data_IF_639143845399
#
_entry.id   IF_639143845399
#
_cell.length_a   1.000
_cell.length_b   1.000
_cell.length_c   1.000
_cell.angle_alpha   90.00
_cell.angle_beta   90.00
_cell.angle_gamma   90.00
#
_symmetry.space_group_name_H-M   'P 1'
#
loop_
_entity.id
_entity.type
_entity.pdbx_description
1 polymer ?
#
# COMPACT_ATOMS: atom_id res chain seq x y z
N UNK A 1 -2.70 -19.54 -3.64
CA UNK A 1 -1.90 -20.00 -2.44
C UNK A 1 -0.56 -18.65 -1.93
N UNK A 2 -0.50 -18.20 -3.05
CA UNK A 2 0.89 -17.12 -2.59
C UNK A 2 0.35 -15.73 -1.89
N UNK A 3 -0.39 -15.56 -1.24
CA UNK A 3 -0.98 -14.45 -0.58
C UNK A 3 -1.01 -14.99 0.94
N UNK A 4 -1.33 -16.03 0.83
CA UNK A 4 -1.25 -16.68 2.21
C UNK A 4 -0.13 -16.98 2.66
N UNK A 5 1.05 -17.60 2.32
CA UNK A 5 2.53 -17.26 2.61
C UNK A 5 3.37 -16.01 2.90
N UNK A 6 2.80 -14.87 2.81
CA UNK A 6 2.94 -13.42 3.06
C UNK A 6 2.08 -13.14 4.69
N UNK A 7 1.22 -13.65 5.11
CA UNK A 7 0.49 -13.55 5.73
C UNK A 7 1.20 -14.37 7.10
N UNK A 8 1.50 -15.66 6.69
CA UNK A 8 2.48 -16.70 7.88
C UNK A 8 3.75 -15.71 7.98
N UNK A 9 4.52 -14.88 6.99
CA UNK A 9 5.63 -14.65 7.40
C UNK A 9 5.98 -13.95 9.03
N UNK A 10 7.17 -14.39 9.72
CA UNK A 10 7.84 -14.31 10.78
C UNK A 10 7.78 -13.09 11.13
N UNK A 11 7.94 -12.27 10.65
CA UNK A 11 8.14 -11.07 11.03
C UNK A 11 7.57 -9.98 9.55
N UNK A 12 7.36 -9.00 10.00
CA UNK A 12 6.79 -7.69 9.20
C UNK A 12 7.61 -6.97 7.88
N UNK A 13 8.72 -7.40 8.66
CA UNK A 13 9.77 -7.24 7.49
C UNK A 13 9.79 -8.07 6.73
N UNK A 14 9.91 -9.16 6.79
CA UNK A 14 9.79 -10.66 6.43
C UNK A 14 8.67 -10.79 5.12
N UNK A 15 7.28 -10.09 6.10
CA UNK A 15 6.17 -10.16 5.09
C UNK A 15 6.26 -8.90 3.55
N UNK A 16 6.63 -7.68 3.85
CA UNK A 16 6.87 -6.90 3.30
C UNK A 16 8.14 -7.44 2.28
N UNK A 17 9.42 -7.95 2.45
CA UNK A 17 9.98 -8.76 1.69
C UNK A 17 9.03 -9.30 0.67
N UNK A 18 8.74 -10.04 1.06
CA UNK A 18 7.96 -11.44 0.51
C UNK A 18 6.57 -10.43 -0.79
N UNK A 19 6.27 -9.58 -0.22
CA UNK A 19 5.20 -8.83 -1.11
C UNK A 19 5.69 -8.45 -2.41
N UNK A 20 7.39 -8.10 -2.09
CA UNK A 20 8.19 -7.09 -2.94
C UNK A 20 8.57 -7.97 -4.02
N UNK A 21 8.96 -9.20 -3.61
CA UNK A 21 9.24 -10.47 -4.42
C UNK A 21 8.28 -10.92 -5.60
N UNK A 22 6.66 -10.65 -5.47
CA UNK A 22 6.06 -10.79 -6.23
C UNK A 22 6.06 -10.23 -7.26
N UNK A 23 6.21 -10.96 -8.42
CA UNK A 23 6.29 -9.97 -9.88
C UNK A 23 5.45 -9.36 -10.34
N UNK A 24 4.32 -10.17 -10.27
CA UNK A 24 2.63 -9.62 -10.99
C UNK A 24 2.14 -8.74 -10.00
N UNK A 25 2.25 -7.29 -10.98
CA UNK A 25 1.65 -5.87 -10.36
C UNK A 25 0.16 -6.72 -9.39
N UNK A 26 -0.55 -7.28 -10.16
CA UNK A 26 -1.87 -7.28 -9.29
C UNK A 26 -1.93 -8.16 -8.21
N UNK A 27 -1.40 -8.96 -8.17
CA UNK A 27 -1.12 -10.15 -6.69
C UNK A 27 -0.23 -9.47 -5.94
N UNK A 28 0.70 -8.80 -6.37
CA UNK A 28 1.40 -7.84 -5.53
C UNK A 28 0.41 -6.26 -4.60
N UNK A 29 -0.64 -5.96 -5.45
CA UNK A 29 -1.46 -5.00 -4.94
C UNK A 29 -2.37 -5.73 -4.03
N UNK A 30 -2.90 -7.17 -4.36
CA UNK A 30 -3.76 -7.80 -3.18
C UNK A 30 -3.07 -8.47 -2.09
N UNK A 31 -1.66 -8.70 -2.22
CA UNK A 31 -1.00 -9.19 -1.15
C UNK A 31 -0.80 -8.03 0.04
N UNK A 32 -0.67 -6.67 -0.89
CA UNK A 32 -0.37 -5.55 0.16
C UNK A 32 -1.65 -5.18 0.80
N UNK A 33 -2.88 -5.71 0.29
CA UNK A 33 -4.12 -5.26 0.91
C UNK A 33 -4.72 -6.55 1.88
N UNK A 34 -4.05 -7.64 1.78
CA UNK A 34 -3.90 -8.59 2.81
C UNK A 34 -2.93 -8.37 4.27
N UNK A 35 -1.91 -7.79 4.28
CA UNK A 35 -1.08 -7.26 4.95
C UNK A 35 -1.73 -6.22 5.61
N UNK A 36 -2.38 -5.60 5.21
CA UNK A 36 -3.23 -4.18 5.25
C UNK A 36 -4.52 -4.64 6.44
N UNK A 37 -4.74 -5.46 5.95
CA UNK A 37 -6.36 -6.35 6.65
C UNK A 37 -5.71 -6.78 7.99
N UNK A 38 -4.45 -7.05 7.95
CA UNK A 38 -3.50 -8.23 9.02
C UNK A 38 -3.30 -7.07 9.84
N UNK A 39 -3.07 -5.90 9.94
CA UNK A 39 -2.57 -4.77 10.59
C UNK A 39 -1.24 -4.87 10.54
N UNK A 40 -0.79 -5.53 9.74
CA UNK A 40 1.34 -5.38 9.35
C UNK A 40 1.62 -4.74 8.21
N UNK A 41 0.45 -3.80 7.39
CA UNK A 41 1.06 -2.86 6.53
C UNK A 41 2.17 -2.23 6.78
N UNK A 42 3.31 -2.22 7.08
CA UNK A 42 4.17 -0.91 7.14
C UNK A 42 4.00 0.52 5.97
N UNK A 43 5.13 0.94 6.68
CA UNK A 43 5.12 2.31 5.28
C UNK A 43 5.52 1.50 4.42
N UNK A 44 6.61 0.96 4.01
CA UNK A 44 7.21 0.32 2.68
C UNK A 44 6.32 -0.27 1.95
N UNK A 45 5.14 -1.51 2.67
CA UNK A 45 3.84 -2.20 1.85
C UNK A 45 3.35 -1.04 1.07
N UNK A 46 2.94 -0.04 1.88
CA UNK A 46 2.10 1.18 1.44
C UNK A 46 2.43 1.97 0.08
N UNK A 47 4.07 2.30 0.42
CA UNK A 47 4.83 2.94 -0.74
C UNK A 47 4.76 2.16 -1.72
N UNK A 48 4.94 0.84 -1.42
CA UNK A 48 5.33 -0.63 -2.59
C UNK A 48 3.94 -0.40 -3.54
N UNK A 49 3.20 -0.27 -2.69
CA UNK A 49 1.74 -0.79 -3.35
C UNK A 49 1.20 1.33 -4.29
N UNK A 50 1.51 1.93 -3.76
CA UNK A 50 1.21 3.18 -4.72
C UNK A 50 1.69 3.28 -5.72
N UNK A 51 3.11 2.89 -5.92
CA UNK A 51 4.41 3.06 -6.56
C UNK A 51 3.76 1.47 -8.14
N UNK A 52 3.17 0.55 -7.79
CA UNK A 52 2.83 -0.50 -8.61
C UNK A 52 1.51 0.01 -9.18
N UNK A 53 0.44 0.72 -8.39
CA UNK A 53 -0.57 1.46 -9.13
C UNK A 53 -0.46 2.63 -9.66
N UNK A 54 0.14 2.94 -9.95
CA UNK A 54 1.06 4.64 -10.73
C UNK A 54 1.85 3.66 -11.70
N UNK A 55 2.49 2.91 -11.77
CA UNK A 55 3.32 2.55 -13.08
C UNK A 55 2.81 1.75 -13.65
N UNK A 56 1.64 1.14 -13.45
CA UNK A 56 0.66 0.61 -14.21
C UNK A 56 -0.43 1.42 -15.12
N UNK A 57 -0.57 2.90 -14.61
CA UNK A 57 -1.48 3.28 -14.94
C UNK A 57 -2.97 3.53 -13.88
N UNK A 58 -3.08 2.62 -12.81
CA UNK A 58 -4.03 1.90 -12.51
C UNK A 58 -4.60 3.13 -11.60
N UNK A 59 -5.51 4.30 -11.71
CA UNK A 59 -6.41 5.04 -11.07
C UNK A 59 -7.23 4.78 -10.25
N UNK A 60 -7.86 3.95 -10.28
CA UNK A 60 -8.84 3.50 -8.96
C UNK A 60 -7.87 2.51 -7.63
N UNK A 61 -7.26 1.57 -8.02
CA UNK A 61 -6.16 1.25 -6.84
C UNK A 61 -5.43 2.20 -6.34
N UNK A 62 -4.62 3.22 -7.25
CA UNK A 62 -3.61 4.00 -6.99
C UNK A 62 -4.61 5.16 -5.97
N UNK A 63 -5.95 5.45 -6.16
CA UNK A 63 -6.59 6.83 -5.42
C UNK A 63 -6.74 5.83 -4.10
N UNK A 64 -7.34 4.28 -3.92
CA UNK A 64 -7.37 3.48 -2.59
C UNK A 64 -6.59 3.44 -1.94
N UNK A 65 -5.20 3.19 -2.58
CA UNK A 65 -3.98 3.28 -1.57
C UNK A 65 -3.33 4.63 -0.95
N UNK A 66 -3.85 5.08 -2.08
CA UNK A 66 -3.29 6.54 -1.24
C UNK A 66 -4.55 7.58 -0.54
N UNK A 67 -5.48 7.02 -0.29
CA UNK A 67 -6.60 7.38 0.99
C UNK A 67 -6.29 6.02 2.29
N UNK A 68 -5.80 5.17 2.22
CA UNK A 68 -4.92 4.24 2.63
C UNK A 68 -3.89 4.98 3.78
N UNK A 69 -3.09 5.80 2.98
CA UNK A 69 -1.48 6.39 3.44
C UNK A 69 -2.46 7.71 3.89
N UNK A 70 -3.55 8.39 3.53
CA UNK A 70 -3.48 9.58 4.46
C UNK A 70 -4.41 9.31 5.78
N UNK A 71 -5.11 8.26 5.38
CA UNK A 71 -5.67 8.27 6.83
C UNK A 71 -4.43 7.62 7.59
N UNK A 72 -3.46 6.71 7.61
CA UNK A 72 -2.60 6.28 8.29
C UNK A 72 -1.77 7.58 8.95
N UNK A 73 -1.35 8.64 8.37
CA UNK A 73 -0.63 9.80 8.40
C UNK A 73 -1.47 10.64 9.53
N UNK A 74 -2.70 10.58 9.44
CA UNK A 74 -3.68 11.74 10.36
C UNK A 74 -3.66 10.87 11.42
N UNK A 75 -3.76 9.69 11.72
CA UNK A 75 -3.48 8.84 12.83
C UNK A 75 -2.75 8.36 13.37
N UNK A 76 -0.90 8.88 12.75
CA UNK A 76 0.06 9.32 13.24
C UNK A 76 0.51 10.83 13.77
N UNK A 77 -0.59 11.62 13.30
CA UNK A 77 -0.71 12.73 13.72
C UNK A 77 0.26 13.77 12.89
N UNK A 78 0.90 13.10 11.88
CA UNK A 78 1.37 13.42 11.00
C UNK A 78 0.16 14.27 9.92
N UNK A 79 -0.21 15.49 9.99
CA UNK A 79 -1.10 16.22 9.29
C UNK A 79 -0.55 16.82 8.23
N UNK A 80 0.99 16.99 8.11
CA UNK A 80 1.86 18.03 6.89
C UNK A 80 1.46 16.61 6.10
N UNK A 81 2.08 15.71 6.18
CA UNK A 81 1.99 14.16 4.99
C UNK A 81 0.69 13.96 4.73
N UNK A 82 -0.77 13.87 5.91
CA UNK A 82 -1.87 13.58 5.09
C UNK A 82 -1.78 14.60 4.21
N UNK A 83 -2.07 16.18 4.61
CA UNK A 83 -2.18 17.39 3.56
C UNK A 83 -1.60 16.97 2.11
N UNK A 84 0.04 16.33 2.41
CA UNK A 84 0.32 16.34 0.67
C UNK A 84 0.23 14.95 0.08
N UNK A 85 -0.88 14.15 0.90
CA UNK A 85 -1.76 12.94 0.30
C UNK A 85 -2.43 13.45 -0.39
N UNK A 86 -3.39 13.93 0.40
CA UNK A 86 -5.02 14.68 -0.27
C UNK A 86 -4.75 15.51 -1.20
N UNK A 87 -3.69 16.22 -1.95
CA UNK A 87 -3.50 16.93 -2.70
C UNK A 87 -2.94 15.97 -3.64
N UNK A 88 -2.06 15.10 -3.66
CA UNK A 88 -2.35 14.16 -4.87
C UNK A 88 -3.42 13.09 -5.00
N UNK A 89 -4.13 13.13 -4.03
CA UNK A 89 -5.10 12.64 -4.13
C UNK A 89 -6.38 13.71 -5.60
N UNK A 90 -6.44 14.69 -5.21
CA UNK A 90 -7.01 15.75 -6.25
C UNK A 90 -6.40 15.38 -7.38
N UNK A 91 -5.38 15.58 -7.84
CA UNK A 91 -4.55 15.46 -8.92
C UNK A 91 -5.16 14.62 -9.48
N UNK A 92 -5.19 12.69 -8.74
CA UNK A 92 -5.23 11.94 -9.99
C UNK A 92 -6.66 11.86 -9.67
N UNK A 93 -7.50 12.59 -9.25
CA UNK A 93 -8.88 12.19 -9.34
C UNK A 93 -9.80 13.34 -10.43
N UNK A 94 -8.92 14.12 -10.34
CA UNK A 94 -9.52 15.16 -11.65
C UNK A 94 -9.65 14.25 -12.93
#
# INVERSE_FOLDING_TARGET
PQHQAVAAAPSDAAAAAAVQAISDPLSKLVASGVLLRAHRANPQVLAGAVDTASAQGWRRPLLAWLGVQAMRAEQAGDSAEAERIKRRIALVAN
#
